data_IF_024543809501
#
_entry.id   IF_024543809501
#
_cell.length_a   1.000
_cell.length_b   1.000
_cell.length_c   1.000
_cell.angle_alpha   90.00
_cell.angle_beta   90.00
_cell.angle_gamma   90.00
#
_symmetry.space_group_name_H-M   'P 1'
#
loop_
_entity.id
_entity.type
_entity.pdbx_description
1 polymer ?
#
# COMPACT_ATOMS: atom_id res chain seq x y z
N UNK A 1 -11.38 -21.93 9.75
CA UNK A 1 -9.56 -20.54 9.30
C UNK A 1 -9.96 -19.44 9.24
N UNK A 2 -9.86 -18.76 9.84
CA UNK A 2 -10.00 -16.79 9.71
C UNK A 2 -10.06 -16.86 8.20
N UNK A 3 -11.16 -15.96 8.03
CA UNK A 3 -11.05 -15.25 6.18
C UNK A 3 -9.67 -15.27 5.65
N UNK A 4 -8.87 -16.07 4.81
CA UNK A 4 -7.69 -15.11 4.30
C UNK A 4 -7.77 -14.34 3.18
N UNK A 5 -9.30 -14.20 2.63
CA UNK A 5 -9.41 -13.19 1.92
C UNK A 5 -9.76 -11.68 1.94
N UNK A 6 -10.05 -11.73 3.93
CA UNK A 6 -10.54 -10.22 3.83
C UNK A 6 -8.96 -9.62 4.11
N UNK A 7 -8.08 -9.57 4.69
CA UNK A 7 -6.82 -8.59 4.62
C UNK A 7 -6.51 -7.83 3.53
N UNK A 8 -6.58 -9.03 2.50
CA UNK A 8 -5.81 -8.70 1.07
C UNK A 8 -7.06 -8.06 0.19
N UNK A 9 -8.07 -7.90 0.54
CA UNK A 9 -9.28 -7.22 0.16
C UNK A 9 -9.32 -6.06 0.34
N UNK A 10 -9.18 -5.60 1.94
CA UNK A 10 -9.00 -4.35 2.77
C UNK A 10 -8.22 -4.00 2.61
N UNK A 11 -6.91 -4.03 1.96
CA UNK A 11 -5.87 -3.63 0.98
C UNK A 11 -6.04 -2.71 -0.30
N UNK A 12 -7.20 -3.68 -0.77
CA UNK A 12 -7.13 -2.80 -2.49
C UNK A 12 -8.49 -1.79 -2.12
N UNK A 13 -9.13 -1.73 -0.72
CA UNK A 13 -10.01 -0.60 -0.64
C UNK A 13 -9.21 0.60 -0.14
N UNK A 14 -8.38 0.12 1.13
CA UNK A 14 -7.51 1.45 1.37
C UNK A 14 -6.61 2.21 0.63
N UNK A 15 -5.76 1.17 -0.72
CA UNK A 15 -5.61 1.56 -2.05
C UNK A 15 -6.25 2.63 -2.89
N UNK A 16 -7.38 2.14 -2.70
CA UNK A 16 -7.85 2.87 -3.80
C UNK A 16 -8.86 4.47 -3.26
N UNK A 17 -8.90 4.30 -1.65
CA UNK A 17 -9.06 4.90 -0.58
C UNK A 17 -7.70 6.91 -0.71
N UNK A 18 -6.95 5.89 -0.83
CA UNK A 18 -5.66 7.30 -0.84
C UNK A 18 -5.57 7.71 -2.20
N UNK A 19 -5.62 6.59 -3.10
CA UNK A 19 -5.78 7.15 -5.12
C UNK A 19 -7.03 8.20 -5.18
N UNK A 20 -7.98 8.34 -4.45
CA UNK A 20 -9.46 8.78 -4.97
C UNK A 20 -9.43 9.98 -4.00
N UNK A 21 -9.56 9.32 -2.57
CA UNK A 21 -10.01 10.42 -1.39
C UNK A 21 -9.59 11.67 -1.22
N UNK A 22 -10.40 11.87 -0.51
CA UNK A 22 -9.61 14.14 -0.07
C UNK A 22 -8.85 13.62 0.99
N UNK A 23 -8.99 12.63 1.91
CA UNK A 23 -7.91 12.89 3.21
C UNK A 23 -6.71 11.45 2.94
N UNK A 24 -5.93 12.26 1.70
CA UNK A 24 -4.65 11.65 1.05
C UNK A 24 -3.97 11.09 2.37
N UNK A 25 -2.95 12.15 3.16
CA UNK A 25 -2.23 12.19 4.07
C UNK A 25 -2.47 11.05 4.98
N UNK A 26 -3.93 11.02 5.38
CA UNK A 26 -4.17 10.01 6.48
C UNK A 26 -4.55 8.82 5.77
N UNK A 27 -4.92 8.43 5.18
CA UNK A 27 -5.62 7.55 4.41
C UNK A 27 -3.88 5.90 3.86
N UNK A 28 -2.90 7.44 3.37
CA UNK A 28 -1.66 7.15 2.98
C UNK A 28 -1.01 6.79 4.30
N UNK A 29 -1.27 7.28 5.59
CA UNK A 29 -0.58 6.50 6.72
C UNK A 29 -1.33 5.61 7.34
N UNK A 30 -2.37 4.98 7.08
CA UNK A 30 -3.42 3.99 7.00
C UNK A 30 -2.83 2.68 6.30
N UNK A 31 -2.79 3.23 4.94
CA UNK A 31 -2.68 2.07 4.26
C UNK A 31 -1.02 1.39 4.62
N UNK A 32 0.28 2.52 4.65
CA UNK A 32 1.16 2.27 4.71
C UNK A 32 1.57 1.17 5.93
N UNK A 33 0.81 1.37 7.26
CA UNK A 33 0.77 0.91 7.99
C UNK A 33 0.18 -0.77 8.29
N UNK A 34 -0.54 -1.10 7.30
CA UNK A 34 -1.96 -1.95 7.25
C UNK A 34 -1.02 -2.94 6.25
N UNK A 35 -0.11 -2.18 5.05
CA UNK A 35 0.06 -3.12 4.22
C UNK A 35 1.62 -3.45 4.82
N UNK A 36 2.67 -2.76 5.54
CA UNK A 36 3.76 -2.90 6.51
C UNK A 36 3.25 -4.30 7.26
N UNK A 37 1.89 -3.98 8.35
CA UNK A 37 1.63 -5.43 9.20
C UNK A 37 0.98 -6.89 8.49
N UNK A 38 0.77 -6.65 6.97
CA UNK A 38 -0.07 -7.74 6.11
C UNK A 38 1.31 -8.41 5.76
N UNK A 39 2.49 -7.33 5.32
CA UNK A 39 3.77 -7.84 4.52
C UNK A 39 4.40 -9.02 5.97
N UNK A 40 4.67 -8.46 6.94
CA UNK A 40 4.94 -9.42 8.30
C UNK A 40 4.11 -10.10 8.35
N UNK A 41 2.85 -10.29 8.46
CA UNK A 41 2.33 -11.92 8.28
C UNK A 41 2.55 -12.51 7.55
N UNK A 42 2.21 -12.21 6.34
CA UNK A 42 2.26 -12.92 5.11
C UNK A 42 4.24 -13.59 5.32
N UNK A 43 5.14 -13.19 5.74
CA UNK A 43 6.45 -13.84 5.65
C UNK A 43 6.62 -14.43 6.99
N UNK A 44 5.80 -14.20 7.80
CA UNK A 44 5.71 -15.13 9.09
C UNK A 44 5.11 -16.55 8.79
N UNK A 45 3.78 -16.73 7.86
CA UNK A 45 2.66 -17.77 7.79
C UNK A 45 2.87 -18.22 6.67
N UNK A 46 3.73 -18.18 5.75
CA UNK A 46 3.70 -18.37 4.61
C UNK A 46 5.50 -19.01 3.88
N UNK A 47 5.54 -20.39 3.44
CA UNK A 47 7.11 -20.58 3.51
C UNK A 47 7.56 -20.55 1.81
N UNK A 48 6.45 -20.69 1.03
CA UNK A 48 6.86 -20.71 -0.46
C UNK A 48 7.63 -19.45 -0.84
N UNK A 49 8.89 -19.95 -1.53
CA UNK A 49 9.81 -19.06 -1.62
C UNK A 49 9.64 -17.77 -2.58
N UNK A 50 8.36 -17.84 -3.15
CA UNK A 50 8.19 -17.11 -4.76
C UNK A 50 7.12 -15.85 -3.93
N UNK A 51 6.42 -16.62 -2.41
CA UNK A 51 5.75 -15.73 -1.96
C UNK A 51 6.04 -14.41 -1.06
N UNK A 52 7.59 -15.33 -0.15
CA UNK A 52 8.34 -14.92 0.56
C UNK A 52 9.15 -13.73 -0.41
N UNK A 53 9.47 -13.47 -1.70
CA UNK A 53 10.36 -13.06 -2.68
C UNK A 53 9.41 -11.71 -3.07
N UNK A 54 8.46 -12.20 -3.42
CA UNK A 54 7.09 -11.00 -3.70
C UNK A 54 7.17 -9.87 -2.43
N UNK A 55 6.91 -10.40 -1.16
CA UNK A 55 6.49 -10.18 -0.08
C UNK A 55 7.98 -9.08 0.31
N UNK A 56 9.28 -9.52 0.38
CA UNK A 56 10.21 -8.86 0.39
C UNK A 56 10.75 -7.82 -0.49
N UNK A 57 10.31 -7.78 -2.12
CA UNK A 57 10.25 -7.04 -2.86
C UNK A 57 9.23 -5.66 -2.57
N UNK A 58 8.53 -5.84 -1.79
CA UNK A 58 7.11 -4.20 -1.71
C UNK A 58 7.75 -2.97 -1.18
N UNK A 59 7.96 -2.36 -1.77
CA UNK A 59 9.10 -0.93 -2.12
C UNK A 59 8.53 -0.22 -0.45
N UNK A 60 9.25 0.61 0.26
CA UNK A 60 8.70 1.42 1.03
C UNK A 60 8.03 2.41 0.47
N UNK A 61 7.08 3.28 0.86
CA UNK A 61 6.63 4.50 0.08
C UNK A 61 7.63 5.79 0.31
N UNK A 62 7.73 6.32 0.13
CA UNK A 62 8.42 7.48 0.02
C UNK A 62 7.70 9.03 -0.16
N UNK A 63 7.21 9.38 0.89
CA UNK A 63 6.67 10.68 0.80
C UNK A 63 6.78 11.99 1.66
N UNK A 64 7.72 12.69 1.36
CA UNK A 64 8.11 13.88 1.99
C UNK A 64 7.29 14.90 2.19
N UNK A 65 6.15 14.94 1.95
CA UNK A 65 4.99 15.95 2.45
C UNK A 65 4.53 15.22 4.34
N UNK A 66 4.89 14.01 4.85
CA UNK A 66 4.86 13.54 5.85
C UNK A 66 5.76 14.29 7.34
N UNK A 67 6.13 15.27 6.57
CA UNK A 67 7.12 16.29 7.82
C UNK A 67 6.85 17.85 7.86
N UNK A 68 5.36 18.19 6.83
CA UNK A 68 4.73 19.16 6.27
C UNK A 68 3.56 19.30 7.57
N UNK A 69 3.63 18.53 8.77
CA UNK A 69 2.41 19.28 9.09
C UNK A 69 1.55 20.67 9.42
N UNK A 70 0.38 20.94 8.71
CA UNK A 70 -0.19 21.51 9.05
C UNK A 70 0.17 23.36 8.76
N UNK A 71 1.34 23.65 8.38
CA UNK A 71 1.82 24.84 8.29
C UNK A 71 2.00 25.66 6.59
N UNK A 72 0.79 24.99 5.86
CA UNK A 72 1.29 25.19 4.57
C UNK A 72 0.46 26.59 3.53
N UNK A 73 -0.80 26.34 4.12
CA UNK A 73 -1.99 27.09 3.79
C UNK A 73 -2.12 28.45 3.32
N UNK A 74 -0.70 29.34 4.22
CA UNK A 74 -0.79 30.45 3.50
C UNK A 74 0.29 31.33 2.73
N UNK A 75 0.53 30.67 1.33
CA UNK A 75 1.03 31.54 0.47
C UNK A 75 1.93 30.55 -0.69
N UNK A 76 1.49 29.54 -0.94
CA UNK A 76 2.00 28.52 -2.07
C UNK A 76 1.86 29.28 -3.72
N UNK A 77 3.34 29.82 -4.09
CA UNK A 77 2.85 29.80 -5.20
C UNK A 77 2.77 28.25 -6.26
N UNK A 78 2.39 28.85 -7.48
CA UNK A 78 1.76 27.92 -8.40
C UNK A 78 2.79 27.18 -8.92
N UNK A 79 4.01 26.61 -7.97
CA UNK A 79 4.83 25.59 -8.54
C UNK A 79 5.08 25.27 -7.51
N UNK A 80 4.77 25.87 -6.58
CA UNK A 80 4.97 24.75 -4.83
C UNK A 80 3.75 24.05 -5.41
N UNK A 81 2.71 24.43 -5.70
CA UNK A 81 1.41 23.13 -5.58
C UNK A 81 1.67 22.41 -6.73
N UNK A 82 1.99 22.57 -7.58
CA UNK A 82 2.69 21.62 -8.70
C UNK A 82 3.47 20.98 -8.59
N UNK A 83 4.50 20.86 -7.85
CA UNK A 83 5.25 20.22 -7.12
C UNK A 83 4.70 19.26 -6.24
N UNK A 84 3.75 19.52 -5.74
CA UNK A 84 3.21 18.87 -4.46
C UNK A 84 2.21 17.65 -4.91
N UNK A 85 1.56 18.13 -6.12
CA UNK A 85 0.75 17.34 -6.76
C UNK A 85 1.37 16.13 -7.65
N UNK A 86 2.52 16.21 -8.47
CA UNK A 86 3.58 15.41 -8.80
C UNK A 86 3.83 14.26 -7.82
N UNK A 87 4.34 14.94 -6.66
CA UNK A 87 4.66 13.91 -5.55
C UNK A 87 3.45 13.06 -5.05
N UNK A 88 2.38 13.98 -4.91
CA UNK A 88 1.07 12.48 -4.71
C UNK A 88 0.79 11.53 -5.74
N UNK A 89 0.74 12.00 -7.16
CA UNK A 89 0.87 10.95 -8.07
C UNK A 89 1.85 9.70 -8.34
N UNK A 90 3.20 10.33 -8.26
CA UNK A 90 3.80 9.28 -8.07
C UNK A 90 3.85 8.55 -6.31
N UNK A 91 3.13 8.89 -5.16
CA UNK A 91 2.96 8.04 -4.37
C UNK A 91 1.82 7.07 -4.43
N UNK A 92 0.91 7.74 -5.69
CA UNK A 92 0.03 6.80 -5.75
C UNK A 92 0.52 5.67 -6.52
N UNK A 93 1.38 6.09 -7.13
CA UNK A 93 2.06 5.02 -8.65
C UNK A 93 2.85 3.77 -7.65
N UNK A 94 3.57 4.05 -6.41
CA UNK A 94 3.84 2.96 -5.41
C UNK A 94 3.01 2.27 -4.59
N UNK A 95 1.88 3.15 -4.28
CA UNK A 95 0.52 2.36 -3.74
C UNK A 95 0.31 1.36 -4.79
N UNK A 96 -0.39 1.64 -6.26
CA UNK A 96 -0.87 0.92 -6.99
C UNK A 96 0.08 -0.22 -7.14
N UNK A 97 1.01 -0.46 -7.09
CA UNK A 97 2.04 -1.54 -7.41
C UNK A 97 2.48 -2.69 -5.99
N UNK A 98 2.23 -1.55 -4.97
CA UNK A 98 2.30 -2.20 -3.70
C UNK A 98 0.56 -3.71 -3.96
N UNK A 99 -0.69 -2.60 -4.21
CA UNK A 99 -1.92 -3.63 -4.39
C UNK A 99 -1.84 -4.41 -5.41
N UNK A 100 -1.01 -4.30 -6.27
CA UNK A 100 -0.35 -5.50 -7.15
C UNK A 100 0.12 -5.85 -6.30
N UNK A 101 1.29 -5.93 -6.33
CA UNK A 101 2.28 -7.38 -5.29
C UNK A 101 0.90 -7.80 -4.23
N UNK A 102 0.49 -7.35 -3.88
CA UNK A 102 -0.39 -7.95 -2.69
C UNK A 102 -1.75 -9.02 -3.06
N UNK A 103 -2.09 -8.58 -4.67
CA UNK A 103 -2.61 -9.27 -5.80
C UNK A 103 -2.21 -10.76 -5.86
N UNK A 104 -0.97 -10.55 -6.02
CA UNK A 104 -0.30 -11.58 -6.97
C UNK A 104 0.41 -12.41 -5.56
N UNK A 105 0.33 -11.91 -4.17
CA UNK A 105 0.64 -13.02 -3.44
C UNK A 105 -0.93 -13.56 -2.88
N UNK A 106 -1.89 -13.03 -3.34
CA UNK A 106 -3.29 -13.71 -2.29
C UNK A 106 -3.63 -14.31 -3.67
N UNK A 107 -2.91 -14.03 -4.86
CA UNK A 107 -3.60 -15.42 -6.13
C UNK A 107 -2.45 -16.75 -5.73
N UNK A 108 -1.60 -16.30 -5.38
CA UNK A 108 -0.06 -17.92 -5.22
C UNK A 108 -0.97 -18.22 -3.45
N UNK A 109 -1.45 -17.79 -2.50
CA UNK A 109 -1.65 -18.93 -1.44
C UNK A 109 -2.97 -19.30 -2.03
N UNK A 110 -3.80 -18.49 -2.52
CA UNK A 110 -5.21 -19.48 -3.25
C UNK A 110 -4.98 -20.55 -3.79
N UNK A 111 -3.93 -20.71 -4.99
CA UNK A 111 -3.32 -21.79 -5.45
C UNK A 111 -3.19 -22.80 -4.49
N UNK A 112 -1.81 -22.71 -3.95
CA UNK A 112 -1.41 -23.67 -3.07
C UNK A 112 -2.71 -23.85 -2.17
N UNK A 113 -3.98 -23.37 -1.87
CA UNK A 113 -4.69 -24.05 -0.63
C UNK A 113 -5.56 -24.62 -1.86
N UNK A 114 -5.92 -24.86 -2.53
CA UNK A 114 -6.64 -25.58 -3.67
C UNK A 114 -6.57 -26.63 -4.40
N UNK A 115 -5.32 -26.82 -4.22
CA UNK A 115 -3.80 -28.10 -4.30
C UNK A 115 -4.43 -29.38 -3.30
N UNK A 116 -4.73 -28.50 -1.87
CA UNK A 116 -4.61 -29.40 -1.26
C UNK A 116 -5.67 -30.12 -0.39
N UNK A 117 -7.06 -30.35 -1.01
CA UNK A 117 -8.23 -30.54 -0.93
C UNK A 117 -8.55 -31.65 -1.85
#
# INVERSE_FOLDING_TARGET
MPNLNQPFHDLQILAERVIKGDNFEVDLQIFEQFAGELRLWVLDNFEGYRIRQLARGIPEIEYSGKRGGLWGALGASGIRMYKQYQEREEVKGQIREIARIFDAIHRLISDETDDLV
#
